data_IF_889498301536
#
_entry.id   IF_889498301536
#
_cell.length_a   1.000
_cell.length_b   1.000
_cell.length_c   1.000
_cell.angle_alpha   90.00
_cell.angle_beta   90.00
_cell.angle_gamma   90.00
#
_symmetry.space_group_name_H-M   'P 1'
#
loop_
_entity.id
_entity.type
_entity.pdbx_description
1 polymer ?
#
# COMPACT_ATOMS: atom_id res chain seq x y z
N UNK A 1 -4.05 -13.91 5.24
CA UNK A 1 -2.98 -13.53 3.88
C UNK A 1 -3.10 -11.67 4.57
N UNK A 2 -1.28 -11.70 4.31
CA UNK A 2 -0.33 -10.34 4.42
C UNK A 2 -0.28 -9.57 2.83
N UNK A 3 -0.45 -8.50 2.76
CA UNK A 3 -0.33 -7.59 1.31
C UNK A 3 0.45 -6.29 1.60
N UNK A 4 1.45 -5.77 0.40
CA UNK A 4 2.62 -4.86 0.36
C UNK A 4 2.24 -4.25 -0.23
N UNK A 5 2.00 -2.94 -0.05
CA UNK A 5 1.76 -1.48 -0.93
C UNK A 5 2.51 -0.38 -1.37
N UNK A 6 3.30 -0.54 -2.48
CA UNK A 6 3.52 0.72 -3.06
C UNK A 6 3.53 1.33 -4.03
N UNK A 7 3.74 2.87 -4.21
CA UNK A 7 3.68 3.56 -5.59
C UNK A 7 4.85 3.57 -6.39
N UNK A 8 4.54 3.42 -7.55
CA UNK A 8 5.87 3.36 -8.26
C UNK A 8 5.66 4.00 -9.08
N UNK A 9 6.55 5.43 -9.64
CA UNK A 9 6.40 6.53 -10.60
C UNK A 9 6.20 7.38 -9.84
N UNK A 10 5.61 8.92 -11.04
CA UNK A 10 5.39 9.82 -10.37
C UNK A 10 3.86 9.96 -9.57
N UNK A 11 3.73 11.26 -9.01
CA UNK A 11 2.42 11.36 -8.48
C UNK A 11 1.34 11.56 -9.84
N UNK A 12 0.37 11.17 -9.01
CA UNK A 12 -1.07 11.69 -10.08
C UNK A 12 -2.25 11.19 -9.10
N UNK A 13 -3.47 12.15 -9.85
CA UNK A 13 -4.84 12.39 -9.29
C UNK A 13 -4.99 10.87 -9.40
N UNK A 14 -5.85 10.29 -7.92
CA UNK A 14 -6.03 9.15 -7.82
C UNK A 14 -5.46 7.84 -7.05
N UNK A 15 -4.61 8.35 -6.82
CA UNK A 15 -3.24 6.84 -6.36
C UNK A 15 -3.61 7.01 -5.08
N UNK A 16 -4.20 7.69 -4.33
CA UNK A 16 -4.32 7.68 -2.57
C UNK A 16 -5.72 7.27 -2.45
N UNK A 17 -6.53 7.47 -3.72
CA UNK A 17 -8.26 6.58 -3.78
C UNK A 17 -7.92 5.19 -4.17
N UNK A 18 -7.32 4.90 -5.21
CA UNK A 18 -7.12 3.53 -5.15
C UNK A 18 -6.28 2.64 -3.72
N UNK A 19 -5.47 3.16 -3.45
CA UNK A 19 -4.70 2.99 -2.48
C UNK A 19 -5.86 2.76 -1.08
N UNK A 20 -6.46 3.48 -0.96
CA UNK A 20 -7.89 3.54 0.47
C UNK A 20 -9.03 2.45 -0.08
N UNK A 21 -8.97 2.43 -1.32
CA UNK A 21 -9.84 1.22 -2.08
C UNK A 21 -9.30 0.14 -2.05
N UNK A 22 -8.40 -0.34 -2.14
CA UNK A 22 -8.05 -1.58 -1.93
C UNK A 22 -7.59 -2.46 -0.38
N UNK A 23 -7.06 -1.54 0.04
CA UNK A 23 -6.52 -1.69 1.68
C UNK A 23 -8.63 -1.84 2.63
N UNK A 24 -9.30 -0.75 2.60
CA UNK A 24 -10.38 -1.09 2.73
C UNK A 24 -11.21 -2.48 1.96
N UNK A 25 -11.26 -2.74 1.00
CA UNK A 25 -12.07 -3.71 0.66
C UNK A 25 -11.05 -5.22 1.42
N UNK A 26 -10.26 -4.80 1.05
CA UNK A 26 -9.31 -5.97 1.50
C UNK A 26 -9.23 -6.79 2.64
N UNK A 27 -9.10 -5.19 3.83
CA UNK A 27 -9.60 -5.51 5.60
C UNK A 27 -11.18 -5.99 5.62
N UNK A 28 -12.14 -5.13 5.25
CA UNK A 28 -13.61 -5.25 5.43
C UNK A 28 -13.74 -6.45 4.68
N UNK A 29 -13.69 -7.34 3.68
CA UNK A 29 -14.17 -8.32 2.60
C UNK A 29 -13.47 -9.71 2.87
N UNK A 30 -12.29 -9.59 3.06
CA UNK A 30 -11.33 -10.46 3.28
C UNK A 30 -10.75 -10.50 4.54
N UNK A 31 -10.68 -9.64 5.37
CA UNK A 31 -9.98 -10.27 6.76
C UNK A 31 -8.13 -10.03 6.75
N UNK A 32 -7.78 -9.12 5.03
CA UNK A 32 -6.53 -9.48 4.94
C UNK A 32 -5.90 -8.19 5.66
N UNK A 33 -4.69 -7.84 6.32
CA UNK A 33 -3.37 -7.53 6.48
C UNK A 33 -2.92 -6.93 5.47
N UNK A 34 -2.24 -5.37 6.15
CA UNK A 34 -1.50 -4.94 5.24
C UNK A 34 -0.56 -3.97 5.87
N UNK A 35 0.64 -3.32 4.76
CA UNK A 35 1.72 -3.00 5.21
C UNK A 35 2.09 -1.68 3.93
N UNK A 36 2.26 -0.49 4.22
CA UNK A 36 2.45 0.56 3.33
C UNK A 36 4.18 0.70 3.30
N UNK A 37 4.65 0.28 2.23
CA UNK A 37 6.27 1.42 2.12
C UNK A 37 6.12 2.31 1.47
N UNK A 38 7.08 2.89 2.10
CA UNK A 38 7.53 4.37 2.07
C UNK A 38 8.27 4.28 0.68
N UNK A 39 8.69 5.87 0.11
CA UNK A 39 9.69 6.16 -0.88
C UNK A 39 9.31 4.94 -2.26
N UNK A 40 8.37 4.56 -2.61
CA UNK A 40 8.85 3.52 -3.39
C UNK A 40 9.11 2.14 -3.11
N UNK A 41 10.29 2.02 -4.34
CA UNK A 41 10.68 0.97 -4.17
C UNK A 41 11.83 1.20 -3.29
N UNK A 42 12.53 2.16 -2.66
CA UNK A 42 13.36 2.31 -1.38
C UNK A 42 12.70 1.66 -0.24
N UNK A 43 11.13 1.60 -0.17
CA UNK A 43 10.50 1.09 1.14
C UNK A 43 10.95 -0.54 1.32
N UNK A 44 10.55 -1.27 0.46
CA UNK A 44 10.75 -3.00 0.71
C UNK A 44 12.50 -3.24 1.10
N UNK A 45 13.51 -2.28 -0.06
CA UNK A 45 14.83 -2.18 0.22
C UNK A 45 15.32 -2.09 1.30
N UNK A 46 14.84 -1.60 1.73
CA UNK A 46 15.49 -0.43 3.28
C UNK A 46 14.50 -0.72 4.52
N UNK A 47 13.47 -1.39 4.38
CA UNK A 47 12.56 -1.86 5.29
C UNK A 47 11.67 -0.72 5.95
N UNK A 48 11.45 0.62 4.86
CA UNK A 48 10.70 1.70 5.93
C UNK A 48 9.48 1.20 5.49
N UNK A 49 8.44 0.92 6.28
CA UNK A 49 7.04 0.11 6.29
C UNK A 49 6.40 1.20 7.33
N UNK A 50 4.97 0.90 7.11
CA UNK A 50 4.25 1.83 7.66
C UNK A 50 2.70 0.24 8.14
N UNK A 51 1.97 -0.03 8.81
CA UNK A 51 1.17 -0.71 8.98
C UNK A 51 -0.08 0.34 8.63
#
# INVERSE_FOLDING_TARGET
MRFGVLTGGGDCPGLNAVIRAVVRKGVKEYGYEFIGFRDGWKGPLEGLTMP
#
